data_IF_674042438000
#
_entry.id   IF_674042438000
#
_cell.length_a   1.000
_cell.length_b   1.000
_cell.length_c   1.000
_cell.angle_alpha   90.00
_cell.angle_beta   90.00
_cell.angle_gamma   90.00
#
_symmetry.space_group_name_H-M   'P 1'
#
loop_
_entity.id
_entity.type
_entity.pdbx_description
1 polymer ?
#
# COMPACT_ATOMS: atom_id res chain seq x y z
N UNK A 1 -4.09 21.32 4.13
CA UNK A 1 -4.95 20.42 3.44
C UNK A 1 -4.94 19.04 4.98
N UNK A 2 -6.03 18.38 4.71
CA UNK A 2 -5.96 17.54 6.23
C UNK A 2 -5.21 16.33 5.65
N UNK A 3 -4.69 16.29 4.76
CA UNK A 3 -3.45 14.99 4.01
C UNK A 3 -2.16 14.95 5.12
N UNK A 4 -1.56 16.48 4.94
CA UNK A 4 0.14 16.53 5.20
C UNK A 4 0.76 15.79 5.99
N UNK A 5 -0.18 15.35 7.25
CA UNK A 5 0.87 14.32 7.95
C UNK A 5 0.81 12.49 7.32
N UNK A 6 0.15 12.71 6.74
CA UNK A 6 -0.28 11.23 6.08
C UNK A 6 0.60 11.61 4.49
N UNK A 7 0.59 12.30 3.82
CA UNK A 7 1.59 12.56 2.82
C UNK A 7 2.99 12.44 2.93
N UNK A 8 2.75 13.11 4.59
CA UNK A 8 4.63 12.76 5.00
C UNK A 8 4.89 11.84 5.05
N UNK A 9 4.15 10.67 6.15
CA UNK A 9 3.99 9.26 6.38
C UNK A 9 4.42 8.49 5.10
N UNK A 10 3.87 8.73 4.06
CA UNK A 10 3.53 7.65 2.61
C UNK A 10 5.23 8.29 2.17
N UNK A 11 5.75 9.49 2.45
CA UNK A 11 6.80 9.66 1.51
C UNK A 11 7.88 8.90 2.17
N UNK A 12 7.93 9.41 3.12
CA UNK A 12 9.20 8.22 4.40
C UNK A 12 8.78 6.35 4.31
N UNK A 13 7.90 6.31 3.91
CA UNK A 13 7.48 4.72 3.52
C UNK A 13 8.36 4.22 2.30
N UNK A 14 7.74 5.15 1.55
CA UNK A 14 8.54 5.09 -0.18
C UNK A 14 9.92 5.12 0.07
N UNK A 15 9.93 5.80 0.85
CA UNK A 15 11.89 6.16 1.21
C UNK A 15 12.58 4.72 1.61
N UNK A 16 11.67 4.29 2.91
CA UNK A 16 12.03 3.07 3.98
C UNK A 16 12.03 2.04 2.42
N UNK A 17 11.50 1.88 1.62
CA UNK A 17 10.73 0.42 0.95
C UNK A 17 11.87 0.50 -0.32
N UNK A 18 12.09 1.64 -0.70
CA UNK A 18 12.71 2.30 -2.05
C UNK A 18 13.98 0.69 -2.73
N UNK A 19 14.98 0.58 -1.69
CA UNK A 19 15.66 -0.58 -1.08
C UNK A 19 14.94 -2.21 -1.27
N UNK A 20 15.48 -2.93 -2.00
CA UNK A 20 15.19 -4.09 -2.13
C UNK A 20 15.63 -4.81 -1.29
N UNK A 21 14.50 -6.06 -0.83
CA UNK A 21 15.23 -6.21 0.59
C UNK A 21 14.10 -6.57 1.57
N UNK A 22 14.45 -7.30 2.80
CA UNK A 22 13.29 -6.90 4.03
C UNK A 22 14.30 -5.38 4.75
N UNK A 23 13.30 -4.45 5.04
CA UNK A 23 13.12 -3.19 5.41
C UNK A 23 14.43 -3.72 7.37
N UNK A 24 14.93 -3.18 7.30
CA UNK A 24 15.18 -2.75 8.70
C UNK A 24 14.34 -2.57 9.89
N UNK A 25 13.03 -3.44 10.03
CA UNK A 25 12.68 -2.74 10.92
C UNK A 25 12.28 -3.47 12.13
N UNK A 26 11.40 -2.92 13.31
CA UNK A 26 11.38 -3.62 14.64
C UNK A 26 10.85 -4.61 14.71
N UNK A 27 9.45 -4.11 13.77
CA UNK A 27 8.41 -5.62 13.44
C UNK A 27 7.60 -5.34 12.36
N UNK A 28 8.12 -6.54 11.75
CA UNK A 28 7.81 -6.66 10.16
C UNK A 28 5.82 -6.47 10.31
N UNK A 29 5.01 -7.41 10.95
CA UNK A 29 3.99 -7.33 11.19
C UNK A 29 3.09 -6.26 11.52
N UNK A 30 3.62 -5.68 12.17
CA UNK A 30 3.35 -3.79 12.67
C UNK A 30 3.72 -2.72 11.68
N UNK A 31 4.84 -3.06 10.21
CA UNK A 31 5.11 -2.29 9.53
C UNK A 31 3.73 -2.69 8.41
N UNK A 32 3.53 -3.81 8.21
CA UNK A 32 2.20 -4.67 7.18
C UNK A 32 1.42 -3.95 7.65
N UNK A 33 0.85 -3.74 8.74
CA UNK A 33 -0.48 -3.40 9.59
C UNK A 33 -0.61 -1.74 9.18
N UNK A 34 0.46 -0.82 9.57
CA UNK A 34 0.48 0.21 9.59
C UNK A 34 0.46 1.27 8.07
N UNK A 35 0.90 0.04 7.22
CA UNK A 35 0.54 0.94 5.89
C UNK A 35 -0.57 0.25 4.97
N UNK A 36 -0.79 -1.04 5.51
CA UNK A 36 -2.44 -0.89 5.32
C UNK A 36 -3.14 0.18 5.65
N UNK A 37 -3.07 0.35 7.37
CA UNK A 37 -4.16 1.82 7.50
C UNK A 37 -3.89 3.17 6.55
N UNK A 38 -2.77 3.72 6.20
CA UNK A 38 -2.23 4.45 5.47
C UNK A 38 -2.95 4.23 4.01
N UNK A 39 -3.12 3.33 3.51
CA UNK A 39 -3.60 3.29 2.04
C UNK A 39 -5.48 3.04 2.63
N UNK A 40 -5.92 2.81 3.60
CA UNK A 40 -7.02 2.91 3.70
C UNK A 40 -7.47 4.16 4.34
N UNK A 41 -6.93 5.38 4.94
CA UNK A 41 -7.09 6.62 5.25
C UNK A 41 -6.70 6.96 3.92
N UNK A 42 -6.22 6.87 2.66
CA UNK A 42 -6.06 7.54 1.77
C UNK A 42 -7.51 7.01 0.72
N UNK A 43 -8.14 6.11 0.92
CA UNK A 43 -9.64 5.58 0.23
C UNK A 43 -10.86 6.42 0.83
N UNK A 44 -10.30 6.24 1.99
CA UNK A 44 -11.33 6.60 3.03
C UNK A 44 -11.56 8.45 2.43
N UNK A 45 -10.70 9.05 2.35
CA UNK A 45 -10.18 10.58 1.75
C UNK A 45 -10.70 10.55 0.80
N UNK A 46 -11.47 9.79 -0.14
CA UNK A 46 -11.93 9.96 -1.45
C UNK A 46 -10.20 9.77 -2.69
N UNK A 47 -8.58 9.94 -1.70
CA UNK A 47 -7.03 9.60 -2.82
C UNK A 47 -7.51 8.48 -3.42
N UNK A 48 -7.83 8.26 -4.49
CA UNK A 48 -7.80 6.73 -4.79
C UNK A 48 -6.54 6.35 -5.50
N UNK A 49 -6.18 7.45 -6.41
CA UNK A 49 -4.58 6.85 -6.78
C UNK A 49 -3.17 7.38 -5.16
N UNK A 50 -3.23 8.00 -4.37
CA UNK A 50 -2.80 7.68 -3.31
C UNK A 50 -2.45 6.39 -2.80
N UNK A 51 -3.91 5.87 -2.54
CA UNK A 51 -4.44 4.59 -1.74
C UNK A 51 -4.21 3.30 -2.56
N UNK A 52 -3.87 3.53 -3.83
CA UNK A 52 -3.27 2.44 -5.30
C UNK A 52 -2.13 2.59 -4.87
N UNK A 53 -1.11 3.25 -5.12
CA UNK A 53 0.16 3.18 -4.79
C UNK A 53 0.81 2.91 -3.45
N UNK A 54 -0.23 2.97 -2.26
CA UNK A 54 0.14 2.54 -0.88
C UNK A 54 -0.29 1.21 -0.81
N UNK A 55 -1.29 0.47 -1.49
CA UNK A 55 -1.32 -1.00 -1.63
C UNK A 55 -0.71 -1.44 -2.37
N UNK A 56 0.05 -0.96 -3.46
CA UNK A 56 0.94 -1.34 -4.33
C UNK A 56 2.64 -1.55 -3.39
N UNK A 57 2.44 -0.50 -2.60
CA UNK A 57 4.01 -0.49 -2.03
C UNK A 57 3.65 -1.84 -0.56
N UNK A 58 2.49 -1.82 -0.52
CA UNK A 58 2.34 -2.95 0.49
C UNK A 58 2.31 -4.66 0.46
N UNK A 59 1.88 -4.53 -1.17
CA UNK A 59 2.01 -5.59 -1.70
C UNK A 59 3.24 -6.01 -2.08
N UNK A 60 4.42 -5.47 -2.32
CA UNK A 60 5.61 -5.46 -2.60
C UNK A 60 6.23 -6.16 -1.34
N UNK A 61 5.81 -5.22 -0.13
CA UNK A 61 6.58 -5.25 1.17
C UNK A 61 5.88 -7.06 1.63
N UNK A 62 4.80 -7.22 1.38
CA UNK A 62 4.14 -8.39 2.16
C UNK A 62 5.05 -9.63 0.96
N UNK A 63 5.37 -9.33 -0.21
CA UNK A 63 5.75 -10.31 -1.22
C UNK A 63 7.30 -10.70 -0.32
N UNK A 64 8.16 -9.65 0.14
CA UNK A 64 9.43 -9.48 0.58
C UNK A 64 9.25 -10.94 1.28
N UNK A 65 8.72 -10.40 2.08
CA UNK A 65 8.24 -10.72 3.54
C UNK A 65 7.40 -12.38 3.50
N UNK A 66 7.42 -12.93 2.50
CA UNK A 66 6.74 -14.09 2.04
C UNK A 66 5.23 -14.33 2.27
N UNK A 67 4.60 -13.28 2.88
CA UNK A 67 3.34 -12.84 3.59
C UNK A 67 2.22 -12.75 2.42
N UNK A 68 1.67 -14.03 1.87
CA UNK A 68 0.98 -14.74 0.72
C UNK A 68 -0.55 -13.95 1.13
N UNK A 69 -1.25 -13.86 2.23
CA UNK A 69 -2.42 -13.65 2.53
C UNK A 69 -2.26 -12.04 2.42
N UNK A 70 -1.55 -11.46 3.30
CA UNK A 70 -1.27 -10.05 2.91
C UNK A 70 -1.10 -9.69 1.29
N UNK A 71 -0.11 -9.79 0.58
CA UNK A 71 -0.05 -9.69 -0.46
C UNK A 71 -1.81 -9.91 -1.25
N UNK A 72 -2.13 -10.78 -0.61
CA UNK A 72 -3.26 -11.38 -1.41
C UNK A 72 -4.44 -10.18 -1.24
N UNK A 73 -4.31 -10.27 0.06
CA UNK A 73 -5.49 -8.93 0.44
C UNK A 73 -5.12 -7.55 -0.25
N UNK A 74 -3.56 -7.26 0.00
CA UNK A 74 -3.41 -5.57 -0.72
C UNK A 74 -3.67 -5.69 -2.56
N UNK A 75 -3.77 -7.13 -3.53
CA UNK A 75 -4.05 -7.33 -5.03
C UNK A 75 -5.47 -6.91 -4.85
N UNK A 76 -6.40 -7.60 -4.23
CA UNK A 76 -7.61 -7.51 -4.32
C UNK A 76 -7.65 -5.94 -3.88
N UNK A 77 -7.47 -4.68 -3.00
CA UNK A 77 -7.48 -3.58 -2.52
C UNK A 77 -7.12 -2.88 -4.11
N UNK A 78 -6.08 -3.46 -4.25
CA UNK A 78 -5.70 -2.79 -5.96
C UNK A 78 -6.76 -2.98 -6.86
N UNK A 79 -7.17 -4.29 -7.27
CA UNK A 79 -7.75 -4.60 -8.25
C UNK A 79 -9.07 -3.47 -7.84
N UNK A 80 -9.42 -3.83 -6.95
CA UNK A 80 -10.98 -2.49 -6.57
C UNK A 80 -11.26 -1.31 -6.96
N UNK A 81 -9.43 -0.85 -6.37
CA UNK A 81 -9.53 0.67 -6.92
C UNK A 81 -9.62 0.59 -8.35
N UNK A 82 -8.89 -0.11 -9.13
CA UNK A 82 -8.50 0.38 -10.58
C UNK A 82 -10.07 -0.56 -11.14
N UNK A 83 -11.09 -1.11 -10.68
CA UNK A 83 -12.28 -0.96 -10.95
C UNK A 83 -13.22 0.07 -10.85
N UNK A 84 -12.63 0.49 -10.11
CA UNK A 84 -13.54 2.00 -9.55
C UNK A 84 -13.07 3.17 -10.31
N UNK A 85 -11.55 3.24 -11.08
CA UNK A 85 -11.34 3.75 -11.72
C UNK A 85 -11.67 3.33 -13.64
N UNK A 86 -12.09 3.21 -13.63
CA UNK A 86 -12.99 2.48 -14.84
C UNK A 86 -11.21 1.94 -15.94
N UNK A 87 -10.17 1.43 -15.37
CA UNK A 87 -9.22 0.70 -15.74
C UNK A 87 -9.49 -0.88 -15.47
N UNK A 88 -10.09 -1.55 -16.24
CA UNK A 88 -10.32 -3.11 -15.85
C UNK A 88 -9.08 -3.37 -16.75
N UNK A 89 -8.95 -3.39 -17.57
CA UNK A 89 -7.08 -3.71 -18.19
C UNK A 89 -5.78 -3.79 -17.26
N UNK A 90 -6.01 -2.97 -16.65
CA UNK A 90 -4.86 -3.14 -15.35
C UNK A 90 -5.47 -3.59 -14.45
N UNK A 91 -6.43 -3.96 -13.95
CA UNK A 91 -7.07 -4.83 -12.95
C UNK A 91 -6.94 -6.48 -13.15
N UNK A 92 -6.45 -6.78 -14.17
CA UNK A 92 -6.26 -8.05 -14.58
C UNK A 92 -4.91 -8.61 -13.84
N UNK A 93 -4.81 -9.44 -12.49
CA UNK A 93 -3.95 -9.98 -12.02
C UNK A 93 -3.52 -10.95 -12.33
#
# INVERSE_FOLDING_TARGET
>A
ALSKPLDEAFSLWKQLLEKPGIPSVRCPEQTVTSLHLLASLYRLQAQPIQALESFLLLQSLCRRLRDHLGRANALGQVTGILLQLECPSQAQV
#
